data_IF_718175462201
#
_entry.id   IF_718175462201
#
_cell.length_a   1.000
_cell.length_b   1.000
_cell.length_c   1.000
_cell.angle_alpha   90.00
_cell.angle_beta   90.00
_cell.angle_gamma   90.00
#
_symmetry.space_group_name_H-M   'P 1'
#
loop_
_entity.id
_entity.type
_entity.pdbx_description
1 polymer ?
#
# COMPACT_ATOMS: atom_id res chain seq x y z
N UNK A 1 -16.19 15.04 -9.41
CA UNK A 1 -15.36 13.97 -9.69
C UNK A 1 -15.24 13.45 -8.20
N UNK A 2 -16.02 12.45 -7.91
CA UNK A 2 -15.98 11.54 -6.98
C UNK A 2 -14.85 11.09 -6.51
N UNK A 3 -14.13 11.27 -5.01
CA UNK A 3 -13.14 10.29 -4.46
C UNK A 3 -13.82 9.39 -3.95
N UNK A 4 -12.80 8.19 -4.30
CA UNK A 4 -13.03 7.16 -3.58
C UNK A 4 -12.55 7.40 -1.80
N UNK A 5 -13.12 6.79 -0.73
CA UNK A 5 -12.80 6.51 0.72
C UNK A 5 -11.80 5.27 0.51
N UNK A 6 -10.30 5.64 1.09
CA UNK A 6 -9.48 4.60 1.40
C UNK A 6 -9.32 3.79 2.48
N UNK A 7 -9.71 2.79 2.87
CA UNK A 7 -9.61 2.10 4.04
C UNK A 7 -8.67 0.85 4.06
N UNK A 8 -7.99 0.57 5.59
CA UNK A 8 -6.79 -0.11 5.56
C UNK A 8 -7.64 -1.39 6.33
N UNK A 9 -6.92 -2.01 5.02
CA UNK A 9 -7.00 -4.04 5.78
C UNK A 9 -6.42 -4.39 7.15
N UNK A 10 -7.06 -5.09 8.07
CA UNK A 10 -6.05 -5.28 9.74
C UNK A 10 -4.79 -5.77 9.03
N UNK A 11 -4.93 -6.24 8.20
CA UNK A 11 -3.49 -6.69 7.51
C UNK A 11 -2.24 -5.74 7.15
N UNK A 12 -2.90 -4.92 6.46
CA UNK A 12 -2.21 -4.28 5.93
C UNK A 12 -1.87 -2.82 7.20
N UNK A 13 -2.11 -2.58 8.28
CA UNK A 13 -2.05 -1.75 9.54
C UNK A 13 -0.90 -2.63 10.49
N UNK A 14 -1.32 -4.21 10.13
CA UNK A 14 -0.25 -4.28 11.49
C UNK A 14 1.45 -4.81 10.65
N UNK A 15 0.88 -4.72 8.81
CA UNK A 15 2.71 -4.81 8.66
C UNK A 15 2.99 -3.83 8.33
N UNK A 16 2.39 -2.36 8.25
CA UNK A 16 2.60 -0.95 8.23
C UNK A 16 3.53 -0.86 9.76
N UNK A 17 2.66 -0.94 10.48
CA UNK A 17 3.21 -1.21 12.03
C UNK A 17 4.81 -1.47 11.98
N UNK A 18 4.68 -2.43 11.82
CA UNK A 18 5.84 -3.77 12.06
C UNK A 18 7.25 -2.98 11.28
N UNK A 19 6.39 -2.40 10.11
CA UNK A 19 8.01 -1.73 9.28
C UNK A 19 8.37 -0.44 9.77
N UNK A 20 7.40 0.11 10.60
CA UNK A 20 7.59 1.78 10.73
C UNK A 20 8.72 1.45 12.39
N UNK A 21 8.66 0.30 12.83
CA UNK A 21 8.94 -0.43 14.08
C UNK A 21 10.14 -0.41 14.04
N UNK A 22 10.50 -1.14 12.70
CA UNK A 22 11.46 -1.53 12.47
C UNK A 22 12.35 -0.41 12.56
N UNK A 23 12.10 0.03 11.72
CA UNK A 23 12.97 1.60 10.92
C UNK A 23 12.91 2.21 12.01
N UNK A 24 12.66 2.38 13.15
CA UNK A 24 12.38 3.37 14.35
C UNK A 24 13.27 3.43 15.49
N UNK A 25 13.69 1.29 15.48
CA UNK A 25 14.75 1.22 16.20
C UNK A 25 16.33 1.65 15.71
N UNK A 26 16.33 1.73 14.25
CA UNK A 26 17.51 2.71 13.71
C UNK A 26 17.67 4.38 14.02
N UNK A 27 16.51 5.17 13.72
CA UNK A 27 16.11 5.73 13.72
C UNK A 27 14.69 6.81 13.84
N UNK A 28 13.81 7.28 14.68
CA UNK A 28 12.93 7.96 14.79
C UNK A 28 12.34 8.75 13.72
N UNK A 29 13.61 9.74 13.47
CA UNK A 29 13.02 10.65 12.57
C UNK A 29 13.02 9.87 11.19
N UNK A 30 13.98 9.00 11.23
CA UNK A 30 13.59 8.50 9.42
C UNK A 30 12.03 7.61 9.25
N UNK A 31 12.30 7.13 10.63
CA UNK A 31 10.59 6.46 10.72
C UNK A 31 9.65 6.91 10.24
N UNK A 32 9.60 8.90 11.09
CA UNK A 32 8.70 9.18 11.06
C UNK A 32 8.43 9.89 9.07
N UNK A 33 9.67 10.01 8.62
CA UNK A 33 9.80 10.81 7.49
C UNK A 33 9.08 9.90 6.48
N UNK A 34 9.98 8.60 6.43
CA UNK A 34 9.17 7.32 5.61
C UNK A 34 7.67 6.77 6.18
N UNK A 35 6.54 7.15 6.95
CA UNK A 35 5.88 7.18 7.14
C UNK A 35 5.20 8.05 6.67
N UNK A 36 5.54 9.15 7.01
CA UNK A 36 4.44 9.90 6.12
C UNK A 36 4.82 10.29 4.82
N UNK A 37 5.33 10.26 4.03
CA UNK A 37 5.80 9.70 3.07
C UNK A 37 4.70 8.76 1.88
N UNK A 38 4.92 7.58 2.81
CA UNK A 38 3.88 6.06 2.23
C UNK A 38 2.61 6.48 2.43
N UNK A 39 2.45 7.41 3.79
CA UNK A 39 0.88 7.91 4.01
C UNK A 39 -0.10 8.98 2.77
N UNK A 40 1.15 9.65 2.90
CA UNK A 40 0.44 10.51 1.79
C UNK A 40 0.35 9.57 0.19
N UNK A 41 1.09 9.10 0.06
CA UNK A 41 1.19 8.07 -1.32
C UNK A 41 -0.08 8.00 -1.54
N UNK A 42 -0.29 6.83 -0.62
CA UNK A 42 -1.79 6.08 -0.51
C UNK A 42 -3.07 7.09 -0.28
N UNK A 43 -2.50 8.29 0.73
CA UNK A 43 -4.21 9.24 0.44
C UNK A 43 -4.45 9.64 -0.64
N UNK A 44 -3.39 9.77 -1.92
CA UNK A 44 -3.21 9.86 -3.20
C UNK A 44 -4.43 8.85 -3.88
N UNK A 45 -4.83 7.35 -3.35
CA UNK A 45 -5.34 6.67 -3.79
C UNK A 45 -6.86 7.13 -4.14
N UNK A 46 -6.97 7.76 -3.64
CA UNK A 46 -8.91 8.89 -3.20
C UNK A 46 -9.00 9.19 -4.74
N UNK A 47 -8.10 9.33 -5.65
CA UNK A 47 -8.11 10.48 -6.97
C UNK A 47 -8.09 9.11 -8.00
N UNK A 48 -9.24 9.21 -8.50
CA UNK A 48 -9.75 8.66 -9.78
C UNK A 48 -8.71 8.61 -11.45
N UNK A 49 -8.29 9.76 -11.31
CA UNK A 49 -6.74 9.76 -12.47
C UNK A 49 -5.96 9.18 -12.12
N UNK A 50 -5.27 8.31 -11.10
CA UNK A 50 -4.16 7.37 -10.20
C UNK A 50 -4.44 6.24 -11.12
N UNK A 51 -3.58 5.29 -11.66
CA UNK A 51 -3.88 4.32 -12.58
C UNK A 51 -2.41 3.48 -12.06
N UNK A 52 -2.75 2.42 -11.40
CA UNK A 52 -1.18 1.87 -11.43
C UNK A 52 -1.87 0.26 -11.91
N UNK A 53 -0.67 -0.22 -11.95
CA UNK A 53 -0.48 -1.64 -12.84
C UNK A 53 -1.21 -2.84 -11.83
N UNK A 54 -2.15 -3.82 -12.35
CA UNK A 54 -2.82 -4.94 -11.89
C UNK A 54 -1.49 -6.13 -11.04
N UNK A 55 -1.60 -6.17 -9.99
CA UNK A 55 -1.02 -6.95 -9.21
C UNK A 55 -0.85 -8.62 -9.87
N UNK A 56 0.40 -8.67 -10.38
CA UNK A 56 0.77 -10.06 -11.45
C UNK A 56 0.62 -11.33 -10.08
N UNK A 57 0.33 -10.79 -9.37
CA UNK A 57 0.92 -12.22 -7.69
C UNK A 57 -0.69 -12.27 -7.06
N UNK A 58 -1.56 -11.58 -7.34
CA UNK A 58 -3.07 -11.77 -7.22
C UNK A 58 -3.59 -12.74 -7.88
N UNK A 59 -4.08 -14.61 -6.92
CA UNK A 59 -4.94 -15.44 -8.09
C UNK A 59 -5.93 -14.83 -8.76
N UNK A 60 -6.10 -15.39 -9.80
CA UNK A 60 -7.81 -14.98 -10.34
C UNK A 60 -8.23 -13.64 -10.58
N UNK A 61 -6.67 -12.57 -10.33
CA UNK A 61 -7.54 -10.94 -10.88
C UNK A 61 -8.18 -10.63 -11.21
N UNK A 62 -9.08 -10.19 -11.02
CA UNK A 62 -10.58 -9.78 -12.15
C UNK A 62 -9.76 -7.94 -12.78
N UNK A 63 -8.69 -7.70 -12.35
CA UNK A 63 -7.87 -6.12 -12.39
C UNK A 63 -8.46 -5.65 -11.57
N UNK A 64 -9.21 -5.68 -10.43
CA UNK A 64 -9.16 -4.42 -9.49
C UNK A 64 -8.24 -4.46 -8.66
N UNK A 65 -7.03 -5.28 -8.24
CA UNK A 65 -5.54 -5.72 -7.45
C UNK A 65 -4.77 -4.83 -8.47
N UNK A 66 -4.44 -3.72 -7.68
CA UNK A 66 -3.62 -2.89 -7.76
C UNK A 66 -2.06 -2.80 -7.16
N UNK A 67 -1.08 -1.76 -7.81
CA UNK A 67 0.39 -2.31 -6.52
C UNK A 67 1.15 -0.99 -7.11
N UNK A 68 1.44 -0.45 -6.27
CA UNK A 68 2.70 0.39 -6.91
C UNK A 68 3.95 0.21 -5.62
N UNK A 69 4.95 0.70 -6.27
CA UNK A 69 6.34 0.47 -4.90
C UNK A 69 6.28 1.81 -4.92
N UNK A 70 7.00 2.20 -3.27
CA UNK A 70 7.65 3.47 -3.05
C UNK A 70 8.47 3.67 -1.85
N UNK A 71 9.59 3.78 -1.85
CA UNK A 71 10.46 3.78 -1.39
C UNK A 71 11.32 2.24 -0.82
N UNK A 72 11.21 1.27 -2.24
CA UNK A 72 11.53 -0.03 -1.48
C UNK A 72 10.45 -1.07 -0.91
N UNK A 73 8.62 -0.67 -0.76
CA UNK A 73 8.29 -0.77 -0.24
C UNK A 73 6.81 -0.88 -1.52
N UNK A 74 6.23 -2.33 -1.55
CA UNK A 74 5.19 -2.96 -2.31
C UNK A 74 4.18 -2.52 -1.43
N UNK A 75 3.19 -1.85 -2.42
CA UNK A 75 2.04 -1.51 -1.84
C UNK A 75 0.51 -1.91 -2.98
N UNK A 76 -0.12 -3.01 -2.09
CA UNK A 76 -1.02 -3.58 -3.15
C UNK A 76 -2.63 -3.25 -2.23
N UNK A 77 -3.35 -2.61 -3.42
CA UNK A 77 -4.44 -2.51 -3.43
C UNK A 77 -5.59 -2.91 -3.60
N UNK A 78 -6.65 -3.07 -3.54
CA UNK A 78 -8.15 -3.29 -3.90
C UNK A 78 -9.03 -1.63 -4.27
N UNK A 79 -9.57 -2.03 -5.61
CA UNK A 79 -9.84 -0.64 -5.93
C UNK A 79 -11.52 -1.65 -6.58
N UNK A 80 -12.65 -0.71 -5.44
CA UNK A 80 -13.88 -0.79 -6.17
C UNK A 80 -14.18 0.14 -6.24
N UNK A 81 -15.97 0.19 -6.67
CA UNK A 81 -16.18 1.61 -7.17
C UNK A 81 -16.84 2.75 -6.37
N UNK A 82 -16.56 2.63 -5.05
CA UNK A 82 -16.54 3.87 -4.11
C UNK A 82 -15.32 4.08 -3.16
N UNK A 83 -14.26 2.66 -2.96
CA UNK A 83 -13.35 2.62 -2.03
C UNK A 83 -12.38 1.88 -2.34
N UNK A 84 -11.52 2.17 -2.37
CA UNK A 84 -10.25 1.23 -1.75
C UNK A 84 -9.16 0.70 -0.68
N UNK A 85 -9.22 -0.40 -0.90
CA UNK A 85 -8.85 -0.94 0.21
C UNK A 85 -7.26 -1.39 0.53
N UNK A 86 -6.61 -1.09 1.32
CA UNK A 86 -5.46 -1.27 1.32
C UNK A 86 -4.94 -2.77 1.73
N UNK A 87 -4.68 -3.51 0.95
CA UNK A 87 -4.41 -5.03 1.38
C UNK A 87 -3.36 -5.60 1.93
N UNK A 88 -1.95 -4.91 1.16
CA UNK A 88 -0.80 -5.81 2.06
C UNK A 88 0.25 -4.51 1.54
N UNK A 89 1.53 -4.42 2.79
CA UNK A 89 2.90 -3.79 2.17
C UNK A 89 3.65 -4.48 2.80
N UNK A 90 4.59 -4.84 1.56
CA UNK A 90 5.82 -5.69 1.99
C UNK A 90 7.07 -4.73 1.19
N UNK A 91 8.10 -5.13 1.83
CA UNK A 91 9.04 -4.87 1.41
C UNK A 91 9.88 -5.34 0.02
N UNK A 92 10.74 -4.52 -1.07
CA UNK A 92 10.69 -5.13 -1.99
C UNK A 92 11.77 -6.01 -2.02
N UNK A 93 12.69 -5.88 -1.35
CA UNK A 93 13.58 -7.26 -1.22
C UNK A 93 13.03 -8.54 -1.13
N UNK A 94 11.49 -8.79 -0.10
CA UNK A 94 11.26 -9.84 0.11
C UNK A 94 10.06 -10.64 -0.92
N UNK A 95 10.93 -11.91 -1.48
CA UNK A 95 10.15 -12.79 -2.66
C UNK A 95 8.70 -12.60 -2.14
N UNK A 96 8.03 -11.97 -3.34
CA UNK A 96 6.59 -11.67 -3.70
C UNK A 96 5.98 -13.58 -3.73
N UNK A 97 4.79 -13.67 -2.85
CA UNK A 97 4.09 -14.89 -2.87
C UNK A 97 2.74 -14.40 -3.57
N UNK A 98 2.42 -15.24 -4.24
CA UNK A 98 0.99 -15.34 -5.02
C UNK A 98 -0.09 -15.80 -3.83
N UNK A 99 -1.50 -14.86 -4.17
CA UNK A 99 -2.21 -14.53 -3.09
C UNK A 99 -3.54 -14.85 -3.40
#
# INVERSE_FOLDING_TARGET
MAKRKVTWTKAAITQFDKIIDYIRQDSDQNADKIKDKILNKINHLSDDRIVHRKDPYKKNNDGNYLYFEILKYRIVYYKSANEVFIIRIKHTSMEPKRY
#
